data_IF_116498161712
#
_entry.id   IF_116498161712
#
_cell.length_a   1.000
_cell.length_b   1.000
_cell.length_c   1.000
_cell.angle_alpha   90.00
_cell.angle_beta   90.00
_cell.angle_gamma   90.00
#
_symmetry.space_group_name_H-M   'P 1'
#
loop_
_entity.id
_entity.type
_entity.pdbx_description
1 polymer ?
#
# COMPACT_ATOMS: atom_id res chain seq x y z
N UNK A 1 2.54 19.95 -8.75
CA UNK A 1 1.18 19.43 -7.76
C UNK A 1 0.54 18.30 -8.70
N UNK A 2 0.63 17.17 -7.27
CA UNK A 2 0.19 16.13 -7.41
C UNK A 2 -1.50 15.75 -7.86
N UNK A 3 -1.13 15.54 -9.38
CA UNK A 3 -2.92 15.24 -9.71
C UNK A 3 -3.12 14.13 -9.01
N UNK A 4 -4.96 14.37 -8.48
CA UNK A 4 -5.78 13.60 -8.07
C UNK A 4 -6.58 13.30 -9.43
N UNK A 5 -6.53 11.70 -9.48
CA UNK A 5 -7.10 10.92 -10.06
C UNK A 5 -8.65 10.57 -9.47
N UNK A 6 -9.59 10.39 -10.97
CA UNK A 6 -11.32 10.15 -10.38
C UNK A 6 -10.62 8.44 -10.11
N UNK A 7 -10.03 7.70 -10.53
CA UNK A 7 -10.06 6.18 -10.05
C UNK A 7 -8.51 5.83 -9.06
N UNK A 8 -8.45 4.80 -8.78
CA UNK A 8 -6.97 4.66 -7.59
C UNK A 8 -6.14 4.45 -8.52
N UNK A 9 -5.26 4.87 -8.56
CA UNK A 9 -3.74 5.13 -9.31
C UNK A 9 -3.23 3.59 -9.45
N UNK A 10 -3.41 2.41 -7.67
CA UNK A 10 -3.18 1.15 -8.16
C UNK A 10 -4.29 0.61 -7.52
N UNK A 11 -4.52 -0.80 -8.35
CA UNK A 11 -5.64 -1.70 -7.89
C UNK A 11 -5.39 -1.58 -6.36
N UNK A 12 -6.59 -2.16 -5.65
CA UNK A 12 -5.94 -3.12 -4.10
C UNK A 12 -5.90 -4.55 -4.57
N UNK A 13 -5.25 -4.71 -3.65
CA UNK A 13 -4.90 -6.51 -3.72
C UNK A 13 -5.65 -6.79 -2.21
N UNK A 14 -6.91 -6.89 -2.14
CA UNK A 14 -7.91 -7.36 -0.94
C UNK A 14 -8.46 -7.88 -1.49
N UNK A 15 -8.75 -9.32 -0.78
CA UNK A 15 -9.42 -10.44 -0.86
C UNK A 15 -10.31 -10.84 0.27
N UNK A 16 -11.04 -11.78 0.77
CA UNK A 16 -11.37 -12.07 2.15
C UNK A 16 -10.43 -13.32 2.31
N UNK A 17 -10.00 -13.78 3.84
CA UNK A 17 -8.83 -14.37 4.24
C UNK A 17 -7.49 -14.39 4.38
N UNK A 18 -7.26 -12.77 3.76
CA UNK A 18 -5.87 -12.64 3.85
C UNK A 18 -5.69 -12.53 5.50
N UNK A 19 -4.07 -12.99 5.55
CA UNK A 19 -3.23 -12.86 6.84
C UNK A 19 -2.65 -11.73 7.46
N UNK A 20 -2.26 -11.18 6.10
CA UNK A 20 -1.61 -9.84 6.10
C UNK A 20 -1.59 -8.81 5.05
N UNK A 21 -2.22 -7.36 5.33
CA UNK A 21 -2.17 -6.71 4.47
C UNK A 21 -1.36 -5.03 4.53
N UNK A 22 -0.28 -5.23 3.91
CA UNK A 22 0.38 -4.16 4.16
C UNK A 22 -0.21 -2.65 3.78
N UNK A 23 -0.34 -1.69 4.42
CA UNK A 23 -0.92 -0.45 4.11
C UNK A 23 0.10 0.67 3.70
N UNK A 24 0.55 1.30 2.85
CA UNK A 24 1.50 2.33 2.50
C UNK A 24 0.34 4.00 2.65
N UNK A 25 1.24 4.87 2.40
CA UNK A 25 0.88 6.37 2.13
C UNK A 25 0.24 6.53 1.39
N UNK A 26 0.77 6.51 -0.18
CA UNK A 26 0.41 6.49 -1.25
C UNK A 26 1.24 5.68 -2.17
N UNK A 27 0.72 5.75 -3.55
CA UNK A 27 1.95 5.58 -4.77
C UNK A 27 2.86 6.30 -5.00
N UNK A 28 4.19 6.03 -5.01
CA UNK A 28 5.06 6.52 -5.10
C UNK A 28 5.44 6.74 -6.60
N UNK A 29 5.83 8.48 -7.31
CA UNK A 29 6.38 8.42 -8.39
C UNK A 29 6.66 7.19 -9.86
N UNK A 30 7.12 6.81 -9.16
CA UNK A 30 7.41 5.30 -9.90
C UNK A 30 6.39 4.22 -9.85
N UNK A 31 6.07 4.00 -9.30
CA UNK A 31 5.38 3.16 -8.25
C UNK A 31 3.66 3.69 -9.84
N UNK A 32 3.30 4.92 -9.53
CA UNK A 32 2.30 4.98 -10.12
C UNK A 32 2.75 4.88 -11.82
N UNK A 33 4.00 5.16 -12.56
CA UNK A 33 4.44 4.88 -13.54
C UNK A 33 4.39 3.62 -13.95
N UNK A 34 4.82 2.58 -13.36
CA UNK A 34 4.80 1.14 -13.85
C UNK A 34 4.02 0.19 -12.99
N UNK A 35 2.36 1.18 -12.39
CA UNK A 35 1.59 0.68 -12.09
C UNK A 35 1.78 -0.76 -11.03
N UNK A 36 2.98 -0.82 -10.19
CA UNK A 36 3.65 -1.89 -9.11
C UNK A 36 3.57 -1.08 -7.78
N UNK A 37 3.33 -1.84 -6.72
CA UNK A 37 3.86 -1.41 -5.17
C UNK A 37 5.41 -1.55 -5.05
N UNK A 38 5.53 -0.27 -5.00
CA UNK A 38 6.90 -0.05 -4.25
C UNK A 38 8.33 -0.05 -5.05
N UNK A 39 8.13 0.26 -5.93
CA UNK A 39 8.89 -0.15 -7.26
C UNK A 39 9.72 1.04 -7.65
N UNK A 40 10.68 1.78 -6.84
CA UNK A 40 11.49 2.50 -6.48
C UNK A 40 12.69 1.64 -6.24
N UNK A 41 13.94 1.85 -6.48
CA UNK A 41 14.68 0.76 -6.42
C UNK A 41 15.39 0.76 -5.36
N UNK A 42 15.29 2.22 -4.61
CA UNK A 42 15.80 2.26 -2.72
C UNK A 42 14.58 1.97 -1.94
N UNK A 43 13.45 1.38 -2.02
CA UNK A 43 12.36 1.09 -1.95
C UNK A 43 12.70 -0.27 -1.31
N UNK A 44 12.67 -0.92 0.05
CA UNK A 44 13.51 -2.05 0.79
C UNK A 44 12.16 -2.81 0.66
N UNK A 45 11.03 -2.66 0.32
CA UNK A 45 9.97 -3.51 0.59
C UNK A 45 9.78 -5.10 0.08
N UNK A 46 9.99 -4.99 -1.07
CA UNK A 46 10.65 -6.41 -1.78
C UNK A 46 11.54 -7.55 -1.12
N UNK A 47 12.76 -6.86 -0.53
CA UNK A 47 13.85 -7.40 -0.10
C UNK A 47 13.15 -7.54 1.39
N UNK A 48 12.49 -6.90 2.39
CA UNK A 48 12.40 -6.95 3.56
C UNK A 48 11.09 -8.15 3.55
N UNK A 49 10.39 -8.24 2.25
CA UNK A 49 9.45 -9.60 2.26
C UNK A 49 10.10 -10.90 2.46
N UNK A 50 11.26 -10.98 1.40
CA UNK A 50 12.26 -12.12 1.18
C UNK A 50 12.76 -12.15 2.81
N UNK A 51 13.54 -11.13 2.91
CA UNK A 51 14.39 -11.31 3.94
C UNK A 51 13.52 -11.91 5.12
N UNK A 52 12.90 -11.88 5.38
CA UNK A 52 11.40 -12.06 6.83
C UNK A 52 10.90 -13.21 6.19
N UNK A 53 11.00 -14.09 5.30
CA UNK A 53 10.32 -15.39 4.75
C UNK A 53 9.41 -14.78 4.62
N UNK A 54 8.15 -14.17 4.11
CA UNK A 54 7.32 -13.79 4.19
C UNK A 54 6.99 -14.07 2.63
N UNK A 55 7.73 -14.21 2.13
CA UNK A 55 8.06 -14.87 0.46
C UNK A 55 8.96 -15.54 0.01
N UNK A 56 8.58 -16.81 -0.39
CA UNK A 56 9.77 -18.45 -0.58
C UNK A 56 11.35 -17.22 -1.73
N UNK A 57 10.92 -15.77 -2.16
CA UNK A 57 11.92 -15.46 -2.94
C UNK A 57 11.36 -14.33 -3.02
N UNK A 58 12.70 -13.74 -3.57
CA UNK A 58 12.86 -11.93 -3.92
C UNK A 58 11.70 -11.78 -5.41
N UNK A 59 10.37 -11.19 -5.10
CA UNK A 59 9.62 -10.91 -5.72
C UNK A 59 10.04 -9.54 -6.73
N UNK A 60 9.72 -9.18 -8.21
CA UNK A 60 9.67 -7.85 -8.60
C UNK A 60 8.40 -7.04 -8.57
N UNK A 61 8.40 -5.63 -8.12
CA UNK A 61 7.51 -5.09 -8.01
C UNK A 61 5.67 -5.31 -8.76
N UNK A 62 6.51 -5.53 -10.14
CA UNK A 62 5.21 -6.07 -10.93
C UNK A 62 4.45 -7.66 -10.74
N UNK A 63 5.07 -7.98 -9.98
CA UNK A 63 4.70 -9.58 -9.70
C UNK A 63 3.58 -9.16 -8.24
N UNK A 64 3.29 -8.19 -7.92
CA UNK A 64 2.69 -8.23 -6.74
C UNK A 64 1.03 -8.92 -6.22
N UNK A 65 0.51 -9.05 -7.43
CA UNK A 65 -0.53 -9.52 -7.46
C UNK A 65 -0.13 -11.35 -7.24
N UNK A 66 0.89 -11.98 -6.87
CA UNK A 66 1.27 -13.14 -6.69
C UNK A 66 1.31 -13.29 -5.06
N UNK A 67 1.36 -12.13 -4.44
CA UNK A 67 1.07 -11.75 -2.92
C UNK A 67 -0.05 -12.51 -2.28
N UNK A 68 -0.87 -12.26 -3.36
CA UNK A 68 -2.38 -12.96 -3.05
C UNK A 68 -2.23 -14.35 -2.17
N UNK A 69 -1.66 -15.56 -3.29
CA UNK A 69 -0.98 -16.35 -3.00
C UNK A 69 -0.42 -16.97 -1.56
N UNK A 70 0.11 -15.70 -0.89
CA UNK A 70 0.93 -16.02 0.10
C UNK A 70 0.40 -15.52 1.62
N UNK A 71 -1.13 -15.56 0.79
CA UNK A 71 -2.06 -14.63 2.07
C UNK A 71 -1.51 -13.37 2.22
N UNK A 72 -1.10 -12.36 1.63
CA UNK A 72 -0.64 -10.91 1.50
C UNK A 72 -1.26 -10.01 0.61
N UNK A 73 -2.11 -9.06 1.20
CA UNK A 73 -2.56 -7.99 0.83
C UNK A 73 -1.80 -6.59 0.77
N UNK A 74 -2.31 -5.98 -0.15
CA UNK A 74 -1.48 -4.69 -0.58
C UNK A 74 -2.92 -3.53 -0.36
N UNK A 75 -2.78 -2.15 0.10
CA UNK A 75 -3.24 -0.89 -0.30
C UNK A 75 -2.87 0.10 0.32
N UNK A 76 -3.32 1.48 -0.37
CA UNK A 76 -2.51 2.70 0.24
C UNK A 76 -3.52 3.33 1.43
N UNK A 77 -3.46 4.30 1.92
CA UNK A 77 -4.30 5.02 2.54
C UNK A 77 -4.72 6.34 1.55
N UNK A 78 -3.89 6.51 0.87
CA UNK A 78 -4.07 7.88 -0.25
C UNK A 78 -3.99 7.04 -1.91
N UNK A 79 -5.25 6.47 -2.40
CA UNK A 79 -5.51 5.93 -3.46
C UNK A 79 -5.64 6.90 -4.90
N UNK A 80 -5.53 7.85 -4.66
CA UNK A 80 -5.76 8.52 -5.79
C UNK A 80 -4.89 9.73 -5.95
N UNK A 81 -3.92 9.84 -5.04
CA UNK A 81 -2.79 10.54 -5.24
C UNK A 81 -1.43 9.80 -4.93
N UNK A 82 -0.54 10.09 -6.18
CA UNK A 82 0.91 9.93 -6.23
C UNK A 82 1.96 11.16 -5.98
N UNK A 83 2.94 10.72 -5.48
CA UNK A 83 4.04 11.31 -5.30
C UNK A 83 4.92 11.24 -4.13
N UNK A 84 6.05 11.71 -3.58
CA UNK A 84 6.61 11.36 -2.14
C UNK A 84 5.84 12.03 -0.70
N UNK A 85 6.04 11.42 0.51
CA UNK A 85 4.93 11.89 1.59
C UNK A 85 5.05 13.32 1.98
N UNK A 86 5.95 14.29 1.50
CA UNK A 86 6.08 15.65 1.52
C UNK A 86 5.44 16.12 0.54
N UNK A 87 4.77 15.71 -0.66
CA UNK A 87 4.21 16.20 -1.82
C UNK A 87 2.86 15.97 -1.89
N UNK A 88 2.50 15.52 -0.76
CA UNK A 88 0.92 15.17 -0.83
C UNK A 88 0.30 15.98 -0.12
N UNK A 89 -0.90 16.43 -0.76
CA UNK A 89 -2.34 17.16 -0.13
C UNK A 89 -2.33 16.62 0.72
N UNK A 90 -2.85 17.59 2.41
CA UNK A 90 -3.70 17.68 3.57
C UNK A 90 -4.63 16.88 3.49
N UNK A 91 -5.77 16.86 2.44
CA UNK A 91 -6.71 15.96 2.04
C UNK A 91 -6.78 14.68 1.31
N UNK A 92 -5.29 14.20 0.94
CA UNK A 92 -4.80 12.88 0.47
C UNK A 92 -5.35 11.52 0.91
N UNK A 93 -5.27 11.79 2.75
CA UNK A 93 -5.36 10.11 3.47
C UNK A 93 -7.24 10.43 3.61
N UNK A 94 -6.86 9.34 2.96
CA UNK A 94 -8.92 8.68 3.22
C UNK A 94 -9.10 7.56 4.20
N UNK A 95 -8.87 7.74 5.65
CA UNK A 95 -8.83 7.01 6.63
C UNK A 95 -10.17 6.45 6.43
N UNK A 96 -11.38 6.87 6.40
CA UNK A 96 -12.96 6.75 6.32
C UNK A 96 -12.78 5.08 5.43
N UNK A 97 -12.51 5.42 4.36
CA UNK A 97 -12.55 4.61 3.04
C UNK A 97 -11.21 3.11 3.19
N UNK A 98 -10.40 3.65 4.28
CA UNK A 98 -9.19 2.34 4.59
C UNK A 98 -10.17 1.68 5.47
N UNK A 99 -11.01 1.93 6.62
CA UNK A 99 -11.75 1.43 7.69
C UNK A 99 -12.65 0.34 7.06
N UNK A 100 -13.57 0.79 6.12
CA UNK A 100 -14.08 0.14 5.09
C UNK A 100 -13.99 -1.02 3.85
N UNK A 101 -12.93 -0.47 3.70
CA UNK A 101 -11.97 -1.91 2.80
C UNK A 101 -10.96 -2.72 4.31
N UNK A 102 -10.77 -2.64 4.92
CA UNK A 102 -10.36 -3.48 6.26
C UNK A 102 -11.77 -4.19 6.46
N UNK A 103 -12.65 -3.68 6.96
CA UNK A 103 -13.97 -4.00 7.48
C UNK A 103 -14.69 -5.05 6.33
N UNK A 104 -14.44 -5.03 5.46
CA UNK A 104 -15.29 -5.71 4.05
C UNK A 104 -14.31 -6.61 3.82
N UNK A 105 -13.42 -7.13 3.66
CA UNK A 105 -12.21 -7.78 3.61
C UNK A 105 -11.84 -8.92 4.74
N UNK A 106 -11.74 -8.16 6.01
CA UNK A 106 -11.60 -8.87 7.43
C UNK A 106 -10.22 -9.03 7.24
N UNK A 107 -9.38 -8.68 6.63
CA UNK A 107 -7.80 -9.37 7.09
C UNK A 107 -7.69 -9.56 8.80
N UNK A 108 -6.58 -10.65 9.03
CA UNK A 108 -6.28 -11.15 10.12
C UNK A 108 -5.33 -10.02 11.09
N UNK A 109 -4.81 -9.02 10.30
CA UNK A 109 -3.43 -8.22 10.08
C UNK A 109 -3.61 -7.25 9.02
N UNK A 110 -4.01 -5.71 9.46
CA UNK A 110 -3.10 -4.73 8.58
C UNK A 110 -1.95 -4.20 9.44
N UNK A 111 -1.20 -4.05 8.44
CA UNK A 111 0.80 -3.42 8.74
C UNK A 111 0.78 -2.26 8.27
N UNK A 112 1.28 -0.92 8.42
CA UNK A 112 1.17 0.31 7.94
C UNK A 112 3.34 0.15 7.98
N UNK A 113 3.35 0.71 6.87
CA UNK A 113 4.91 0.62 6.28
C UNK A 113 5.42 1.94 6.54
N UNK A 114 4.44 2.47 7.06
CA UNK A 114 4.89 3.87 7.59
C UNK A 114 4.53 4.28 8.58
N UNK A 115 5.16 5.18 9.30
CA UNK A 115 4.63 5.86 10.36
C UNK A 115 3.77 6.78 9.75
N UNK A 116 3.87 7.54 8.92
CA UNK A 116 2.39 8.83 8.89
C UNK A 116 1.56 8.22 7.80
N UNK A 117 1.73 7.00 7.18
CA UNK A 117 0.50 5.93 7.17
C UNK A 117 -0.25 6.03 8.39
N UNK A 118 0.44 5.23 9.36
CA UNK A 118 -0.36 4.88 11.02
C UNK A 118 -0.94 6.17 11.06
N UNK A 119 -0.72 7.37 11.63
CA UNK A 119 -0.77 8.72 12.12
C UNK A 119 -1.96 9.25 11.18
N UNK A 120 -2.03 9.39 9.63
CA UNK A 120 -2.74 9.56 8.95
C UNK A 120 -4.06 8.72 9.23
N UNK A 121 -3.90 7.34 9.64
CA UNK A 121 -4.95 6.59 9.82
C UNK A 121 -5.63 6.58 11.17
N UNK A 122 -5.00 6.93 12.32
CA UNK A 122 -5.33 6.59 13.68
C UNK A 122 -5.60 7.54 14.16
N UNK A 123 -5.36 9.22 13.85
CA UNK A 123 -5.47 10.43 14.37
C UNK A 123 -4.92 10.60 15.17
N UNK A 124 -3.44 10.58 15.46
CA UNK A 124 -2.53 10.54 16.41
C UNK A 124 -1.30 11.07 15.72
N UNK A 125 -1.62 12.43 16.46
CA UNK A 125 -0.77 13.59 16.37
C UNK A 125 1.12 13.13 16.87
#
# INVERSE_FOLDING_TARGET
MPRRTDRPILPDLLQPGLALVFCGTAAGRRSAAERAYYAHPGNLFWRALFEAGLTPRLLAPAEFPQLSRYGIGLTDLAKRHSGNDDELPRDAFDAPALVARVERHAPRLLAFTSKNAARGALGHA
#
